data_IF_066044955856
#
_entry.id   IF_066044955856
#
_cell.length_a   1.000
_cell.length_b   1.000
_cell.length_c   1.000
_cell.angle_alpha   90.00
_cell.angle_beta   90.00
_cell.angle_gamma   90.00
#
_symmetry.space_group_name_H-M   'P 1'
#
loop_
_entity.id
_entity.type
_entity.pdbx_description
1 polymer ?
#
# COMPACT_ATOMS: atom_id res chain seq x y z
N UNK A 1 -2.61 -8.27 -11.27
CA UNK A 1 -3.83 -7.60 -10.14
C UNK A 1 -5.00 -7.88 -10.99
N UNK A 2 -5.84 -8.03 -10.08
CA UNK A 2 -7.85 -8.07 -10.33
C UNK A 2 -7.67 -6.87 -11.58
N UNK A 3 -7.59 -5.29 -11.59
CA UNK A 3 -7.35 -4.46 -11.57
C UNK A 3 -7.03 -4.03 -13.14
N UNK A 4 -5.46 -4.98 -13.68
CA UNK A 4 -5.62 -4.94 -15.11
C UNK A 4 -6.14 -5.54 -15.97
N UNK A 5 -6.64 -6.58 -15.51
CA UNK A 5 -7.71 -7.39 -15.96
C UNK A 5 -9.11 -6.95 -16.09
N UNK A 6 -9.41 -6.10 -15.19
CA UNK A 6 -10.41 -5.73 -15.54
C UNK A 6 -10.72 -4.55 -15.90
N UNK A 7 -9.19 -3.93 -16.24
CA UNK A 7 -9.45 -2.53 -17.01
C UNK A 7 -9.08 -3.00 -18.48
N UNK A 8 -8.28 -4.17 -18.81
CA UNK A 8 -8.21 -4.53 -20.01
C UNK A 8 -10.17 -5.40 -20.70
N UNK A 9 -10.75 -5.75 -19.66
CA UNK A 9 -12.14 -6.17 -20.45
C UNK A 9 -13.41 -4.64 -20.46
N UNK A 10 -12.83 -2.87 -20.87
CA UNK A 10 -13.03 -2.27 -21.47
C UNK A 10 -13.83 -1.50 -20.51
N UNK A 11 -14.09 -0.42 -20.61
CA UNK A 11 -14.80 0.86 -19.86
C UNK A 11 -16.41 0.79 -20.45
N UNK A 12 -17.01 -0.08 -21.26
CA UNK A 12 -17.92 -0.17 -21.45
C UNK A 12 -19.02 -1.65 -20.16
N UNK A 13 -17.63 -1.85 -19.90
CA UNK A 13 -18.29 -3.65 -18.72
C UNK A 13 -18.34 -2.68 -17.29
N UNK A 14 -17.06 -2.53 -17.17
CA UNK A 14 -16.78 -1.61 -15.65
C UNK A 14 -16.48 -0.57 -15.37
N UNK A 15 -16.49 0.51 -15.08
CA UNK A 15 -16.18 1.47 -14.61
C UNK A 15 -15.48 1.61 -12.60
N UNK A 16 -14.26 2.32 -13.21
CA UNK A 16 -13.75 2.70 -11.57
C UNK A 16 -13.87 3.63 -11.20
N UNK A 17 -14.03 4.10 -10.11
CA UNK A 17 -14.56 5.34 -9.30
C UNK A 17 -13.86 5.79 -8.43
N UNK A 18 -13.75 6.83 -8.07
CA UNK A 18 -12.81 7.19 -6.71
C UNK A 18 -14.25 6.92 -5.55
N UNK A 19 -13.08 6.18 -4.79
CA UNK A 19 -14.01 5.72 -3.49
C UNK A 19 -14.87 6.64 -2.27
N UNK A 20 -14.39 8.13 -2.51
CA UNK A 20 -14.54 9.07 -1.90
C UNK A 20 -15.89 10.06 -2.71
N UNK A 21 -15.84 9.44 -4.39
CA UNK A 21 -16.70 9.97 -5.22
C UNK A 21 -17.44 9.05 -6.26
N UNK A 22 -18.31 8.06 -5.45
CA UNK A 22 -19.09 7.00 -5.72
C UNK A 22 -20.26 7.84 -6.65
N UNK A 23 -20.47 7.03 -7.78
CA UNK A 23 -22.07 7.85 -8.56
C UNK A 23 -23.06 7.08 -7.16
N UNK A 24 -24.44 7.27 -8.07
CA UNK A 24 -25.46 6.71 -7.19
C UNK A 24 -25.53 5.22 -7.35
N UNK A 25 -26.13 4.68 -6.28
CA UNK A 25 -25.47 3.21 -7.02
C UNK A 25 -27.06 2.31 -5.76
N UNK A 26 -27.34 1.18 -6.83
CA UNK A 26 -28.45 0.46 -6.33
C UNK A 26 -28.60 0.28 -4.78
N UNK A 27 -29.77 0.20 -3.85
CA UNK A 27 -29.59 -0.02 -2.83
C UNK A 27 -29.52 0.32 -1.65
N UNK A 28 -28.52 -0.62 -0.92
CA UNK A 28 -27.53 0.26 0.20
C UNK A 28 -26.13 -0.17 0.03
N UNK A 29 -26.03 -0.24 -1.80
CA UNK A 29 -24.53 -0.41 -1.82
C UNK A 29 -23.40 0.59 -1.49
N UNK A 30 -24.16 1.97 -1.45
CA UNK A 30 -23.31 3.67 -1.11
C UNK A 30 -22.67 3.19 0.23
N UNK A 31 -23.46 2.45 1.39
CA UNK A 31 -23.01 2.04 3.07
C UNK A 31 -22.28 1.03 3.16
N UNK A 32 -22.06 0.11 2.39
CA UNK A 32 -21.71 -1.33 2.59
C UNK A 32 -20.22 -0.81 1.94
N UNK A 33 -20.24 0.31 0.82
CA UNK A 33 -18.71 0.32 0.71
C UNK A 33 -17.67 1.02 1.40
N UNK A 34 -18.85 2.28 1.87
CA UNK A 34 -18.33 3.42 3.49
C UNK A 34 -17.91 2.47 4.27
N UNK A 35 -18.28 1.67 4.86
CA UNK A 35 -18.59 0.72 5.60
C UNK A 35 -16.62 0.00 5.74
N UNK A 36 -16.96 -0.49 4.27
CA UNK A 36 -15.71 -1.45 3.83
C UNK A 36 -14.55 -0.70 4.34
N UNK A 37 -14.28 0.26 3.24
CA UNK A 37 -13.39 1.56 3.15
C UNK A 37 -13.34 2.07 4.52
N UNK A 38 -14.24 2.36 5.33
CA UNK A 38 -13.93 3.01 7.01
C UNK A 38 -12.69 2.15 7.33
N UNK A 39 -13.43 0.26 7.02
CA UNK A 39 -12.83 -0.63 7.72
C UNK A 39 -10.97 -1.15 7.60
N UNK A 40 -10.71 -0.94 6.19
CA UNK A 40 -9.57 -0.59 5.47
C UNK A 40 -8.85 0.49 6.20
N UNK A 41 -9.34 1.66 6.05
CA UNK A 41 -8.65 2.85 7.08
C UNK A 41 -8.23 3.07 8.45
N UNK A 42 -9.61 2.27 8.75
CA UNK A 42 -8.61 2.10 10.79
C UNK A 42 -7.86 1.23 10.58
N UNK A 43 -7.89 0.15 9.33
CA UNK A 43 -6.75 -0.89 9.75
C UNK A 43 -5.63 -0.77 9.84
N UNK A 44 -5.33 0.28 7.82
CA UNK A 44 -4.40 0.99 8.47
C UNK A 44 -3.32 1.82 8.85
N UNK A 45 -4.35 2.14 10.04
CA UNK A 45 -3.16 2.64 11.16
C UNK A 45 -2.91 1.53 11.71
N UNK A 46 -2.65 0.48 12.37
CA UNK A 46 -2.33 -0.53 12.70
C UNK A 46 -1.76 -2.07 12.36
N UNK A 47 -2.15 -2.05 10.84
CA UNK A 47 -1.87 -3.32 10.72
C UNK A 47 -0.59 -2.82 9.23
N UNK A 48 -0.06 -3.95 8.33
CA UNK A 48 0.63 -4.09 6.72
C UNK A 48 -0.66 -4.30 6.16
N UNK A 49 -1.95 -4.30 6.30
CA UNK A 49 -3.33 -4.62 5.10
C UNK A 49 -2.61 -3.52 3.54
N UNK A 50 -2.26 -2.62 3.85
CA UNK A 50 -1.83 -1.48 2.90
C UNK A 50 -1.16 -2.32 1.53
N UNK A 51 -0.15 -2.93 2.51
CA UNK A 51 1.32 -3.38 1.64
C UNK A 51 0.68 -4.12 0.76
N UNK A 52 -0.07 -5.18 1.02
CA UNK A 52 -1.09 -6.01 0.16
C UNK A 52 -1.78 -5.63 -0.89
N UNK A 53 -2.22 -4.08 -1.27
CA UNK A 53 -2.95 -3.30 -2.08
C UNK A 53 -1.77 -2.89 -3.13
N UNK A 54 -0.34 -2.87 -2.78
CA UNK A 54 0.47 -2.88 -4.02
C UNK A 54 1.05 -4.13 -4.83
N UNK A 55 1.40 -3.80 -5.98
CA UNK A 55 1.55 -4.86 -7.24
C UNK A 55 2.74 -6.04 -6.20
N UNK A 56 2.99 -6.89 -6.53
CA UNK A 56 3.86 -7.94 -5.65
C UNK A 56 5.15 -7.12 -5.87
N UNK A 57 5.93 -6.18 -6.48
CA UNK A 57 7.00 -5.65 -6.13
C UNK A 57 6.73 -4.10 -5.99
N UNK A 58 7.56 -3.29 -5.20
CA UNK A 58 7.18 -2.06 -5.19
C UNK A 58 7.81 -0.97 -4.71
N UNK A 59 7.99 0.18 -4.18
CA UNK A 59 8.97 0.95 -4.16
C UNK A 59 8.84 1.44 -2.85
N UNK A 60 9.60 1.62 -1.93
CA UNK A 60 9.06 2.34 -0.48
C UNK A 60 8.39 3.57 -0.74
N UNK A 61 8.40 4.60 -2.17
CA UNK A 61 7.75 5.26 -2.23
C UNK A 61 6.18 5.18 -2.76
N UNK A 62 6.50 4.23 -3.37
CA UNK A 62 4.64 3.59 -3.80
C UNK A 62 3.93 3.01 -2.47
N UNK A 63 4.82 2.49 -1.57
CA UNK A 63 4.19 2.51 -0.79
C UNK A 63 3.96 3.30 0.49
N UNK A 64 4.64 4.11 0.38
CA UNK A 64 3.97 5.76 1.24
C UNK A 64 3.06 6.30 0.64
N UNK A 65 2.86 6.79 -0.31
CA UNK A 65 1.79 7.24 -1.23
C UNK A 65 0.48 6.32 -0.67
N UNK A 66 0.77 5.00 -0.77
CA UNK A 66 -0.43 4.03 -0.96
C UNK A 66 -0.94 4.40 0.34
N UNK A 67 0.21 4.43 1.86
CA UNK A 67 -0.46 5.22 2.91
C UNK A 67 -1.14 6.49 3.01
N UNK A 68 -0.64 7.16 2.67
CA UNK A 68 -0.94 8.98 2.53
C UNK A 68 -2.74 8.52 1.68
N UNK A 69 -2.95 8.16 1.00
CA UNK A 69 -4.17 7.83 -0.04
C UNK A 69 -5.24 7.42 0.73
N UNK A 70 -4.62 6.18 1.88
CA UNK A 70 -5.97 5.48 2.72
C UNK A 70 -5.90 6.76 3.43
N UNK A 71 -4.99 7.31 4.21
CA UNK A 71 -5.62 8.04 5.40
C UNK A 71 -5.91 9.68 5.09
N UNK A 72 -5.82 10.06 3.69
CA UNK A 72 -5.81 11.42 3.41
C UNK A 72 -5.19 12.40 3.62
N UNK A 73 -4.12 12.11 4.13
CA UNK A 73 -2.89 12.79 4.80
C UNK A 73 -1.40 12.84 3.77
N UNK A 74 -0.59 13.46 4.54
CA UNK A 74 0.60 13.45 4.03
C UNK A 74 1.86 13.41 5.26
N UNK A 75 2.61 12.10 4.97
CA UNK A 75 3.22 11.70 5.88
C UNK A 75 4.73 11.99 5.62
N UNK A 76 5.82 13.08 6.92
CA UNK A 76 7.32 12.51 6.08
C UNK A 76 7.93 11.24 5.74
N UNK A 77 8.62 11.01 5.01
CA UNK A 77 9.46 9.81 4.66
C UNK A 77 10.06 9.43 6.15
N UNK A 78 10.37 10.04 7.32
CA UNK A 78 11.33 9.64 8.46
C UNK A 78 10.09 9.43 9.36
N UNK A 79 9.16 10.12 9.54
CA UNK A 79 7.57 9.22 10.24
C UNK A 79 7.38 8.06 9.72
N UNK A 80 7.63 7.90 8.59
CA UNK A 80 6.77 6.72 7.69
C UNK A 80 7.74 5.54 8.10
N UNK A 81 8.96 5.52 7.52
CA UNK A 81 10.12 4.70 7.71
C UNK A 81 10.61 4.13 9.44
N UNK A 82 10.11 5.39 10.50
CA UNK A 82 9.86 5.52 12.15
C UNK A 82 8.88 4.19 12.45
N UNK A 83 7.62 4.52 11.77
CA UNK A 83 6.67 3.79 12.10
C UNK A 83 6.44 1.73 11.73
N UNK A 84 6.80 2.01 10.56
CA UNK A 84 7.04 0.78 9.98
C UNK A 84 8.33 -0.17 10.63
N UNK A 85 9.18 0.62 11.33
CA UNK A 85 10.71 0.33 11.59
C UNK A 85 11.54 -0.31 10.70
N UNK A 86 11.46 0.41 9.34
CA UNK A 86 12.59 0.44 8.48
C UNK A 86 13.66 0.59 8.50
N UNK A 87 14.74 -0.18 8.80
CA UNK A 87 15.94 0.11 9.12
C UNK A 87 16.61 0.50 7.90
N UNK A 88 17.41 1.71 7.68
CA UNK A 88 17.70 2.23 6.23
C UNK A 88 19.51 1.97 6.53
N UNK A 89 19.91 1.41 5.87
CA UNK A 89 21.36 0.88 5.22
C UNK A 89 21.64 -0.05 4.44
N UNK A 90 22.89 -1.07 4.46
CA UNK A 90 22.47 -1.99 3.66
C UNK A 90 22.27 -3.02 3.74
N UNK A 91 21.47 -3.63 2.42
CA UNK A 91 20.25 -4.40 2.65
C UNK A 91 20.70 -5.98 2.31
N UNK A 92 20.75 -6.78 2.16
CA UNK A 92 21.00 -7.77 0.94
C UNK A 92 19.59 -8.32 0.50
N UNK A 93 19.25 -8.82 -0.87
CA UNK A 93 18.45 -8.66 -1.29
C UNK A 93 17.63 -10.20 -0.34
N UNK A 94 16.21 -10.59 -0.11
CA UNK A 94 16.11 -11.90 0.67
C UNK A 94 16.04 -11.25 2.24
N UNK A 95 16.85 -10.35 2.47
CA UNK A 95 16.66 -9.74 3.84
C UNK A 95 15.04 -8.96 4.50
N UNK A 96 14.83 -9.39 5.62
CA UNK A 96 14.12 -8.64 6.03
C UNK A 96 14.44 -7.21 6.64
N UNK A 97 13.67 -6.02 6.45
CA UNK A 97 14.18 -4.78 6.03
C UNK A 97 13.14 -4.22 7.55
N UNK A 98 12.27 -4.40 8.33
CA UNK A 98 12.12 -4.24 9.43
C UNK A 98 12.03 -5.42 10.37
N UNK A 99 11.70 -5.20 11.45
CA UNK A 99 11.70 -6.19 12.79
C UNK A 99 10.65 -7.10 12.68
N UNK A 100 9.80 -7.17 12.24
CA UNK A 100 8.40 -8.02 12.33
C UNK A 100 8.54 -8.56 10.76
N UNK A 101 9.35 -8.47 9.51
CA UNK A 101 9.30 -9.44 8.99
C UNK A 101 8.27 -9.71 8.26
N UNK A 102 7.98 -7.88 7.79
CA UNK A 102 6.73 -7.81 6.52
C UNK A 102 7.42 -7.39 5.63
N UNK A 103 8.48 -6.92 5.17
CA UNK A 103 8.78 -6.37 3.72
C UNK A 103 10.58 -6.85 3.47
N UNK A 104 10.23 -7.71 2.30
CA UNK A 104 11.93 -8.37 1.97
C UNK A 104 12.51 -7.39 0.96
N UNK A 105 13.58 -6.88 1.15
CA UNK A 105 14.22 -6.42 -0.28
C UNK A 105 14.80 -7.13 -1.01
N UNK A 106 14.54 -6.59 -2.15
CA UNK A 106 14.74 -7.37 -3.58
C UNK A 106 16.46 -6.92 -4.29
N UNK A 107 16.96 -7.91 -5.21
CA UNK A 107 17.46 -7.03 -6.02
C UNK A 107 17.58 -6.80 -7.24
N UNK A 108 16.03 -6.09 -7.24
CA UNK A 108 15.59 -5.36 -8.56
C UNK A 108 15.45 -4.27 -7.86
N UNK A 109 15.51 -3.07 -8.96
CA UNK A 109 15.36 -1.35 -8.62
C UNK A 109 14.32 -1.07 -9.73
N UNK A 110 13.80 -0.01 -9.68
CA UNK A 110 12.82 0.71 -10.42
C UNK A 110 13.00 2.37 -10.80
N UNK A 111 13.36 2.29 -12.00
CA UNK A 111 13.79 3.96 -12.56
C UNK A 111 14.71 4.34 -13.30
N UNK A 112 14.84 5.33 -14.13
CA UNK A 112 16.06 5.13 -15.21
C UNK A 112 17.00 6.55 -14.65
N UNK A 113 18.04 6.51 -15.68
CA UNK A 113 19.24 7.12 -15.45
C UNK A 113 19.60 8.13 -14.00
N UNK A 114 19.33 8.13 -13.12
CA UNK A 114 19.28 8.41 -11.60
C UNK A 114 19.50 7.44 -10.41
N UNK A 115 19.89 7.94 -9.20
CA UNK A 115 19.64 6.95 -8.37
C UNK A 115 18.23 5.39 -7.97
N UNK A 116 18.50 4.55 -8.47
CA UNK A 116 17.06 3.87 -8.79
C UNK A 116 16.71 3.12 -7.86
N UNK A 117 15.73 3.26 -7.69
CA UNK A 117 14.67 3.00 -6.06
C UNK A 117 15.16 1.37 -5.78
N UNK A 118 15.29 0.57 -4.89
CA UNK A 118 14.97 -0.93 -4.45
C UNK A 118 13.91 -1.38 -4.60
N UNK A 119 13.50 -1.82 -5.23
CA UNK A 119 11.87 -2.99 -4.95
C UNK A 119 11.79 -3.83 -3.84
N UNK A 120 10.74 -4.16 -3.08
CA UNK A 120 10.37 -4.82 -2.12
C UNK A 120 9.21 -5.42 -2.34
N UNK A 121 9.17 -6.65 -1.89
CA UNK A 121 8.14 -7.59 -1.61
C UNK A 121 7.52 -7.47 0.03
N UNK A 122 6.44 -7.68 -0.47
CA UNK A 122 5.62 -8.43 1.43
C UNK A 122 5.73 -9.77 1.60
N UNK A 123 5.91 -9.82 3.06
CA UNK A 123 6.45 -11.28 2.74
C UNK A 123 4.96 -12.16 3.83
N UNK A 124 4.55 -11.25 5.05
CA UNK A 124 3.37 -11.32 5.66
C UNK A 124 3.02 -10.20 6.39
N UNK A 125 1.65 -10.45 6.43
CA UNK A 125 0.21 -9.92 7.16
C UNK A 125 0.95 -9.55 8.30
N UNK A 126 0.78 -8.60 9.08
CA UNK A 126 1.57 -8.69 10.16
C UNK A 126 0.43 -7.12 11.11
N UNK A 127 0.51 -7.07 12.30
CA UNK A 127 -0.10 -5.95 12.61
C UNK A 127 1.67 -4.97 13.22
N UNK A 128 1.51 -3.68 13.17
CA UNK A 128 2.26 -2.85 13.83
C UNK A 128 2.69 -3.37 15.43
N UNK A 129 4.44 -3.13 15.61
CA UNK A 129 4.55 -3.18 17.00
C UNK A 129 3.80 -1.69 17.73
N UNK A 130 3.88 -0.70 17.10
CA UNK A 130 3.59 0.55 17.31
C UNK A 130 2.21 0.89 16.60
N UNK A 131 1.29 1.57 17.43
CA UNK A 131 -0.56 1.27 17.45
C UNK A 131 -0.74 2.80 16.73
N UNK A 132 0.41 3.95 16.50
CA UNK A 132 -0.60 5.04 16.47
C UNK A 132 -0.03 5.71 15.48
N UNK A 133 -1.03 6.34 14.54
CA UNK A 133 0.02 7.29 12.89
C UNK A 133 -0.51 8.72 13.59
#
# INVERSE_FOLDING_TARGET
MPHEALRQAGDEVFHFYDVDQLPELAFDHAEQIRAAVERVRNKASYSTLPCWLLPERFTLTQLQRTYEQIFGETVSRGTFRSRLGIKVGDMNPGEAVDQADILIATDQFQGGSQRPARLFRVNRLSLFKRASW
#
